data_IF_878992145203
#
_entry.id   IF_878992145203
#
_cell.length_a   1.000
_cell.length_b   1.000
_cell.length_c   1.000
_cell.angle_alpha   90.00
_cell.angle_beta   90.00
_cell.angle_gamma   90.00
#
_symmetry.space_group_name_H-M   'P 1'
#
loop_
_entity.id
_entity.type
_entity.pdbx_description
1 polymer ?
#
# COMPACT_ATOMS: atom_id res chain seq x y z
N UNK A 1 -17.68 16.43 16.64
CA UNK A 1 -16.96 16.51 15.83
C UNK A 1 -16.91 14.85 14.92
N UNK A 2 -17.73 14.97 13.90
CA UNK A 2 -17.10 13.31 13.16
C UNK A 2 -16.07 13.40 11.96
N UNK A 3 -15.09 12.15 11.94
CA UNK A 3 -13.93 12.60 11.78
C UNK A 3 -14.56 12.07 10.28
N UNK A 4 -15.11 12.42 9.19
CA UNK A 4 -15.41 11.35 7.68
C UNK A 4 -14.14 11.10 7.35
N UNK A 5 -14.39 9.63 7.19
CA UNK A 5 -13.65 8.90 5.94
C UNK A 5 -12.91 9.39 4.82
N UNK A 6 -11.61 9.73 4.69
CA UNK A 6 -10.98 10.58 3.55
C UNK A 6 -10.38 9.25 2.85
N UNK A 7 -10.67 9.05 1.39
CA UNK A 7 -9.88 8.18 0.13
C UNK A 7 -8.90 8.88 -0.37
N UNK A 8 -7.93 8.60 -0.82
CA UNK A 8 -6.76 8.57 -2.09
C UNK A 8 -6.81 7.88 -3.09
N UNK A 9 -6.66 7.99 -4.07
CA UNK A 9 -6.88 7.55 -5.66
C UNK A 9 -5.71 7.68 -5.90
N UNK A 10 -4.40 6.64 -6.82
CA UNK A 10 -4.30 6.89 -7.67
C UNK A 10 -4.30 5.96 -9.14
N UNK A 11 -4.35 6.35 -10.38
CA UNK A 11 -4.92 6.28 -11.60
C UNK A 11 -3.45 6.05 -12.32
N UNK A 12 -3.01 4.57 -12.95
CA UNK A 12 -2.09 4.45 -13.73
C UNK A 12 -0.93 4.53 -13.50
N UNK A 13 -0.71 3.69 -12.67
CA UNK A 13 0.69 4.06 -12.01
C UNK A 13 1.87 3.05 -12.28
N UNK A 14 2.46 3.49 -13.25
CA UNK A 14 3.98 2.69 -13.55
C UNK A 14 5.15 2.05 -12.83
N UNK A 15 5.49 1.28 -13.19
CA UNK A 15 6.92 0.63 -12.09
C UNK A 15 7.09 -0.47 -13.44
N UNK A 16 8.90 0.02 -13.26
CA UNK A 16 9.41 -0.52 -14.31
C UNK A 16 10.71 -1.03 -13.67
N UNK A 17 11.06 -2.92 -14.24
CA UNK A 17 12.07 -3.00 -13.35
C UNK A 17 13.09 -4.00 -14.84
N UNK A 18 13.91 -3.30 -14.71
CA UNK A 18 14.70 -3.57 -15.78
C UNK A 18 16.50 -5.49 -15.79
N UNK A 19 15.99 -5.35 -14.50
CA UNK A 19 16.40 -6.64 -14.16
C UNK A 19 16.12 -8.24 -13.27
N UNK A 20 15.08 -8.64 -14.02
CA UNK A 20 14.47 -9.66 -13.05
C UNK A 20 15.48 -11.12 -13.60
N UNK A 21 16.07 -11.72 -12.40
CA UNK A 21 17.03 -12.97 -12.84
C UNK A 21 16.40 -14.51 -13.00
N UNK A 22 14.85 -14.14 -13.04
CA UNK A 22 13.92 -14.94 -12.43
C UNK A 22 12.32 -14.58 -12.63
N UNK A 23 11.17 -14.91 -12.28
CA UNK A 23 9.93 -14.50 -12.73
C UNK A 23 9.51 -13.52 -11.80
N UNK A 24 9.09 -12.24 -12.09
CA UNK A 24 8.82 -10.95 -11.37
C UNK A 24 7.60 -11.42 -10.77
N UNK A 25 6.98 -10.97 -9.13
CA UNK A 25 6.06 -11.17 -8.82
C UNK A 25 6.14 -9.74 -8.01
N UNK A 26 4.31 -9.39 -8.00
CA UNK A 26 3.55 -8.26 -7.49
C UNK A 26 2.94 -8.46 -6.37
N UNK A 27 3.23 -7.91 -5.06
CA UNK A 27 2.22 -7.56 -4.08
C UNK A 27 1.90 -6.75 -3.52
N UNK A 28 0.52 -6.33 -3.62
CA UNK A 28 -0.53 -4.60 -3.17
C UNK A 28 -0.43 -4.87 -1.78
N UNK A 29 0.08 -3.43 -1.02
CA UNK A 29 -0.25 -3.07 0.37
C UNK A 29 -1.41 -1.93 0.47
N UNK A 30 -1.72 -1.74 1.56
CA UNK A 30 -2.28 -0.32 2.07
C UNK A 30 -1.71 -0.26 3.70
N UNK A 31 -1.40 0.74 3.90
CA UNK A 31 -0.88 0.94 5.04
C UNK A 31 -2.06 1.72 6.10
N UNK A 32 -2.56 1.72 7.06
CA UNK A 32 -3.08 3.03 7.98
C UNK A 32 -2.31 3.31 9.27
N UNK A 33 -2.38 4.66 9.76
CA UNK A 33 -1.27 5.38 10.42
C UNK A 33 -2.84 6.21 10.91
N UNK A 34 -2.58 5.70 12.57
CA UNK A 34 -3.87 6.61 13.37
C UNK A 34 -2.36 7.26 14.73
N UNK A 35 -2.20 8.63 14.23
CA UNK A 35 -1.96 9.75 15.22
C UNK A 35 -2.49 9.91 16.21
N UNK A 36 -2.01 9.83 17.42
CA UNK A 36 -2.28 10.03 18.86
C UNK A 36 -1.47 11.26 19.11
N UNK A 37 -1.86 12.11 19.96
CA UNK A 37 -0.64 12.95 20.83
C UNK A 37 0.40 12.27 21.39
N UNK A 38 0.24 11.24 21.93
CA UNK A 38 1.41 10.03 22.76
C UNK A 38 1.96 8.72 21.99
N UNK A 39 1.24 8.61 21.24
CA UNK A 39 1.00 7.29 20.21
C UNK A 39 1.06 7.20 18.61
N UNK A 40 1.57 6.07 17.70
CA UNK A 40 1.61 5.97 16.59
C UNK A 40 0.74 4.36 16.39
N UNK A 41 -0.40 4.37 15.86
CA UNK A 41 -0.97 2.67 15.69
C UNK A 41 -1.06 2.84 14.57
N UNK A 42 -0.53 1.56 13.90
CA UNK A 42 -0.97 1.28 12.64
C UNK A 42 -1.14 -0.40 12.14
N UNK A 43 -1.92 -0.72 11.15
CA UNK A 43 -1.93 -1.68 10.30
C UNK A 43 -1.86 -1.56 9.06
N UNK A 44 -1.32 -2.78 8.37
CA UNK A 44 -1.57 -2.86 7.20
C UNK A 44 -1.69 -3.94 6.62
N UNK A 45 -2.78 -4.08 5.51
CA UNK A 45 -3.48 -4.89 4.77
C UNK A 45 -2.55 -5.33 3.33
N UNK A 46 -2.39 -6.45 3.24
CA UNK A 46 -1.44 -6.79 1.98
C UNK A 46 -2.79 -7.79 0.98
N UNK A 47 -2.43 -7.55 -0.40
CA UNK A 47 -2.97 -8.22 -1.59
C UNK A 47 -2.23 -10.06 -1.35
N UNK A 48 -3.10 -11.13 -2.32
CA UNK A 48 -2.26 -12.04 -2.83
C UNK A 48 -1.11 -11.36 -3.80
N UNK A 49 -0.29 -12.43 -4.05
CA UNK A 49 1.07 -12.33 -4.85
C UNK A 49 0.46 -12.48 -6.15
N UNK A 50 1.12 -11.94 -7.39
CA UNK A 50 0.64 -12.07 -8.71
C UNK A 50 2.17 -12.22 -9.22
N UNK A 51 1.69 -13.37 -10.19
CA UNK A 51 3.36 -12.54 -10.82
C UNK A 51 3.03 -11.76 -11.93
N UNK A 52 3.80 -11.24 -12.12
CA UNK A 52 3.87 -10.44 -13.26
C UNK A 52 3.77 -10.29 -14.85
#
# INVERSE_FOLDING_TARGET
MSKDGGSTRVRDASVHVDACAGPANVRLFATVTISTSNSVDGFTIYSEIRPL
#
